data_IF_355881089159
#
_entry.id   IF_355881089159
#
_cell.length_a   1.000
_cell.length_b   1.000
_cell.length_c   1.000
_cell.angle_alpha   90.00
_cell.angle_beta   90.00
_cell.angle_gamma   90.00
#
_symmetry.space_group_name_H-M   'P 1'
#
loop_
_entity.id
_entity.type
_entity.pdbx_description
1 polymer ?
#
# COMPACT_ATOMS: atom_id res chain seq x y z
N UNK A 1 31.65 91.56 13.57
CA UNK A 1 32.39 90.82 14.48
C UNK A 1 32.02 89.71 15.84
N UNK A 2 32.23 89.00 15.21
CA UNK A 2 31.95 87.87 16.64
C UNK A 2 30.74 87.08 16.78
N UNK A 3 30.00 85.97 15.81
CA UNK A 3 30.20 84.69 16.50
C UNK A 3 29.00 84.20 17.37
N UNK A 4 28.01 83.48 16.85
CA UNK A 4 27.71 81.83 17.72
C UNK A 4 26.66 81.03 17.00
N UNK A 5 26.51 80.07 16.56
CA UNK A 5 25.55 78.73 16.89
C UNK A 5 24.43 78.65 16.72
N UNK A 6 24.02 78.21 15.66
CA UNK A 6 23.63 76.31 15.71
C UNK A 6 22.23 75.92 16.56
N UNK A 7 21.14 76.11 15.86
CA UNK A 7 20.81 74.73 16.20
C UNK A 7 18.86 74.34 15.80
N UNK A 8 18.74 73.15 15.66
CA UNK A 8 17.74 72.16 15.11
C UNK A 8 16.38 72.73 14.76
N UNK A 9 15.72 71.96 13.82
CA UNK A 9 14.59 70.85 13.95
C UNK A 9 14.31 70.76 12.61
N UNK A 10 14.76 69.41 12.17
CA UNK A 10 14.24 68.38 10.86
C UNK A 10 13.19 67.50 11.88
N UNK A 11 11.98 67.68 11.23
CA UNK A 11 10.84 66.76 11.19
C UNK A 11 10.29 65.95 10.74
N UNK A 12 10.79 64.76 9.93
CA UNK A 12 9.83 63.84 10.22
C UNK A 12 8.71 63.61 9.42
N UNK A 13 8.78 62.92 8.21
CA UNK A 13 7.64 61.74 8.03
C UNK A 13 8.31 60.82 6.77
N UNK A 14 8.28 59.75 8.05
CA UNK A 14 8.48 58.80 6.80
C UNK A 14 7.24 57.13 7.20
N UNK A 15 6.96 57.35 5.59
CA UNK A 15 5.31 57.06 5.84
C UNK A 15 5.55 55.05 5.55
N UNK A 16 5.48 54.29 6.07
CA UNK A 16 5.75 52.96 6.53
C UNK A 16 4.28 52.57 6.28
N UNK A 17 4.32 51.83 4.93
CA UNK A 17 3.35 50.97 5.05
C UNK A 17 3.21 49.52 5.31
N UNK A 18 3.37 49.14 6.12
CA UNK A 18 2.67 47.74 6.89
C UNK A 18 2.00 47.27 5.55
N UNK A 19 2.68 46.21 5.11
CA UNK A 19 1.39 45.10 4.03
C UNK A 19 1.54 43.74 5.44
N UNK A 20 -0.08 43.70 5.64
CA UNK A 20 -0.29 42.97 6.43
C UNK A 20 -0.16 41.49 5.43
N UNK A 21 0.87 40.91 5.46
CA UNK A 21 1.00 39.32 5.49
C UNK A 21 -0.29 38.54 6.10
N UNK A 22 -1.16 38.87 5.26
CA UNK A 22 -2.35 37.43 6.17
C UNK A 22 -2.13 36.64 6.02
N UNK A 23 -1.68 35.77 6.88
CA UNK A 23 -1.57 34.05 6.94
C UNK A 23 -2.68 33.57 6.15
N UNK A 24 -2.04 32.83 4.83
CA UNK A 24 -3.07 32.18 4.25
C UNK A 24 -3.31 30.96 5.01
N UNK A 25 -4.65 30.83 5.52
CA UNK A 25 -4.91 29.47 5.93
C UNK A 25 -4.96 28.68 5.23
N UNK A 26 -4.24 27.65 5.10
CA UNK A 26 -4.15 26.91 4.06
C UNK A 26 -5.35 26.11 4.58
N UNK A 27 -6.10 26.12 3.71
CA UNK A 27 -7.33 25.06 3.50
C UNK A 27 -6.71 23.68 3.74
N UNK A 28 -7.09 23.42 5.20
CA UNK A 28 -6.93 21.89 5.06
C UNK A 28 -7.39 20.79 4.36
N UNK A 29 -6.78 20.56 3.51
CA UNK A 29 -6.82 19.55 2.27
C UNK A 29 -7.73 18.36 3.28
N UNK A 30 -9.08 18.51 2.88
CA UNK A 30 -9.71 17.10 3.88
C UNK A 30 -8.83 15.81 3.36
N UNK A 31 -8.36 15.28 4.62
CA UNK A 31 -7.17 14.41 4.32
C UNK A 31 -7.77 13.29 4.17
N UNK A 32 -7.61 12.06 3.16
CA UNK A 32 -8.45 11.13 3.09
C UNK A 32 -7.73 10.26 3.97
N UNK A 33 -8.56 9.12 4.32
CA UNK A 33 -8.15 8.22 5.03
C UNK A 33 -8.59 6.59 4.64
N UNK A 34 -7.59 5.60 4.81
CA UNK A 34 -8.15 4.23 4.68
C UNK A 34 -8.43 3.39 5.86
N UNK A 35 -8.98 2.70 6.06
CA UNK A 35 -9.00 1.92 7.21
C UNK A 35 -9.25 0.48 6.84
N UNK A 36 -7.85 -0.86 6.88
CA UNK A 36 -8.57 -2.20 7.02
C UNK A 36 -9.63 -2.84 7.49
N UNK A 37 -10.31 -3.87 7.11
CA UNK A 37 -11.37 -3.77 7.85
C UNK A 37 -11.33 -5.59 7.91
N UNK A 38 -10.68 -6.43 6.98
CA UNK A 38 -10.87 -7.49 6.83
C UNK A 38 -9.39 -8.26 5.91
N UNK A 39 -9.05 -9.46 6.31
CA UNK A 39 -7.68 -9.56 5.62
C UNK A 39 -8.43 -11.58 5.16
N UNK A 40 -8.95 -11.55 4.04
CA UNK A 40 -8.64 -12.97 3.18
C UNK A 40 -7.91 -13.61 2.57
N UNK A 41 -7.50 -15.18 3.16
CA UNK A 41 -6.80 -15.76 3.07
C UNK A 41 -6.64 -17.24 2.57
N UNK A 42 -6.86 -17.59 0.94
CA UNK A 42 -6.65 -18.50 0.67
C UNK A 42 -6.14 -18.79 -0.65
N UNK A 43 -6.46 -20.41 -0.93
CA UNK A 43 -5.51 -21.19 -1.85
C UNK A 43 -6.78 -21.04 -3.18
N UNK A 44 -6.13 -20.57 -4.68
CA UNK A 44 -7.05 -20.24 -5.88
C UNK A 44 -6.59 -20.92 -6.81
N UNK A 45 -7.27 -22.13 -7.55
CA UNK A 45 -6.34 -22.81 -8.60
C UNK A 45 -6.80 -21.90 -9.79
N UNK A 46 -5.86 -21.88 -10.78
CA UNK A 46 -5.60 -20.97 -12.18
C UNK A 46 -7.23 -21.35 -12.46
N UNK A 47 -7.76 -20.50 -13.27
CA UNK A 47 -8.84 -19.70 -13.50
C UNK A 47 -9.00 -20.93 -15.37
N UNK A 48 -10.11 -21.36 -16.13
CA UNK A 48 -10.07 -21.91 -17.21
C UNK A 48 -10.62 -20.94 -18.30
N UNK A 49 -10.53 -20.60 -19.29
CA UNK A 49 -10.40 -20.31 -20.08
C UNK A 49 -10.93 -21.24 -21.52
N UNK A 50 -11.96 -21.25 -22.15
CA UNK A 50 -12.49 -22.33 -23.22
C UNK A 50 -11.76 -22.04 -24.71
N UNK A 51 -11.53 -20.87 -24.48
CA UNK A 51 -10.12 -20.74 -25.59
C UNK A 51 -8.34 -21.10 -25.09
N UNK A 52 -8.34 -22.22 -25.09
CA UNK A 52 -6.72 -22.95 -24.73
C UNK A 52 -5.82 -22.38 -26.37
N UNK A 53 -4.86 -21.51 -26.08
CA UNK A 53 -3.86 -21.13 -26.95
C UNK A 53 -3.20 -22.48 -27.12
N UNK A 54 -2.57 -23.42 -26.47
CA UNK A 54 -2.04 -24.73 -26.56
C UNK A 54 -2.88 -25.83 -26.01
N UNK A 55 -2.91 -26.87 -26.61
CA UNK A 55 -4.03 -27.86 -25.56
C UNK A 55 -3.39 -28.65 -24.99
N UNK A 56 -2.09 -28.86 -24.55
CA UNK A 56 -1.01 -29.09 -23.70
C UNK A 56 -1.02 -28.52 -21.85
N UNK A 57 -1.41 -26.89 -22.42
CA UNK A 57 -1.71 -26.12 -21.41
C UNK A 57 -2.42 -26.82 -19.82
N UNK A 58 -2.10 -27.44 -18.80
CA UNK A 58 -2.55 -27.98 -17.69
C UNK A 58 -2.78 -26.84 -16.58
N UNK A 59 -4.04 -27.32 -15.79
CA UNK A 59 -4.68 -26.89 -14.59
C UNK A 59 -3.94 -27.06 -13.07
N UNK A 60 -2.35 -27.13 -12.97
CA UNK A 60 -1.64 -27.84 -12.33
C UNK A 60 -1.63 -26.55 -11.17
N UNK A 61 -1.82 -25.22 -11.18
CA UNK A 61 -1.10 -24.08 -10.34
C UNK A 61 -2.12 -23.73 -9.77
N UNK A 62 -2.09 -23.46 -8.41
CA UNK A 62 -2.54 -23.51 -7.10
C UNK A 62 -1.77 -21.92 -6.47
N UNK A 63 -2.42 -21.30 -6.32
CA UNK A 63 -1.77 -20.01 -6.63
C UNK A 63 -2.28 -19.14 -4.79
N UNK A 64 -1.78 -18.86 -3.68
CA UNK A 64 -2.30 -17.73 -2.74
C UNK A 64 -2.73 -17.04 -2.51
N UNK A 65 -3.78 -16.49 -2.71
CA UNK A 65 -4.76 -15.42 -3.25
C UNK A 65 -4.59 -14.40 -1.34
N UNK A 66 -3.74 -13.93 -1.05
CA UNK A 66 -3.75 -12.57 0.03
C UNK A 66 -4.94 -11.21 -0.36
N UNK A 67 -5.93 -11.24 0.04
CA UNK A 67 -6.97 -9.88 -0.14
C UNK A 67 -7.23 -9.33 1.24
N UNK A 68 -7.37 -8.14 1.23
CA UNK A 68 -7.73 -7.34 2.48
C UNK A 68 -8.91 -6.23 1.82
N UNK A 69 -9.82 -6.18 2.52
CA UNK A 69 -10.95 -5.51 2.47
C UNK A 69 -10.33 -3.85 3.26
N UNK A 70 -11.04 -2.82 2.74
CA UNK A 70 -10.72 -1.63 3.67
C UNK A 70 -12.10 -0.76 2.59
N UNK A 71 -12.14 0.21 3.83
CA UNK A 71 -12.72 1.41 3.77
C UNK A 71 -12.16 2.63 3.52
N UNK A 72 -12.57 3.49 2.91
CA UNK A 72 -12.00 4.81 2.06
C UNK A 72 -12.57 6.06 2.80
N UNK A 73 -12.45 7.36 3.54
CA UNK A 73 -12.89 8.05 3.97
C UNK A 73 -12.43 8.94 3.53
N UNK A 74 -13.01 11.02 3.31
CA UNK A 74 -12.33 11.38 3.07
C UNK A 74 -12.22 12.24 1.40
N UNK A 75 -10.97 12.70 0.91
CA UNK A 75 -11.16 12.98 0.25
C UNK A 75 -11.56 14.24 -0.88
N UNK A 76 -10.86 14.74 -1.99
CA UNK A 76 -12.24 15.96 -2.81
C UNK A 76 -13.17 15.02 -3.31
N UNK A 77 -14.57 16.00 -3.22
CA UNK A 77 -15.75 15.12 -3.88
C UNK A 77 -16.26 13.84 -3.88
N UNK A 78 -15.12 13.28 -2.90
CA UNK A 78 -15.56 12.07 -2.69
C UNK A 78 -14.39 11.05 -2.88
N UNK A 79 -13.66 11.34 -3.44
CA UNK A 79 -12.70 10.39 -4.18
C UNK A 79 -11.09 10.29 -3.99
N UNK A 80 -10.78 9.31 -3.33
CA UNK A 80 -8.88 9.64 -3.15
C UNK A 80 -8.31 9.40 -4.50
N UNK A 81 -7.20 10.42 -4.84
CA UNK A 81 -6.67 10.37 -6.31
C UNK A 81 -5.46 9.23 -6.35
N UNK A 82 -5.08 8.81 -5.09
CA UNK A 82 -4.23 7.60 -4.88
C UNK A 82 -4.28 7.10 -3.68
N UNK A 83 -4.56 5.79 -3.65
CA UNK A 83 -4.23 4.69 -2.45
C UNK A 83 -3.35 3.89 -2.79
N UNK A 84 -2.08 3.87 -2.12
CA UNK A 84 -1.11 3.20 -1.74
C UNK A 84 -1.08 1.59 -0.63
N UNK A 85 -0.65 0.54 -1.11
CA UNK A 85 -0.93 -0.51 -0.12
C UNK A 85 1.13 -1.10 -0.42
N UNK A 86 1.34 -0.76 0.72
CA UNK A 86 2.80 -1.90 0.93
C UNK A 86 2.70 -3.09 1.89
N UNK A 87 2.79 -3.66 0.84
CA UNK A 87 2.45 -5.07 1.49
C UNK A 87 4.06 -5.74 2.48
N UNK A 88 3.82 -6.25 3.35
CA UNK A 88 5.17 -7.46 3.61
C UNK A 88 4.36 -8.36 4.29
N UNK A 89 4.61 -9.62 3.44
CA UNK A 89 4.33 -11.07 3.64
C UNK A 89 5.35 -11.69 4.19
N UNK A 90 5.52 -12.27 5.33
CA UNK A 90 6.70 -13.04 5.99
C UNK A 90 5.61 -14.53 5.71
N UNK A 91 6.86 -15.60 5.14
CA UNK A 91 7.13 -17.16 4.71
C UNK A 91 7.89 -17.57 6.23
N UNK A 92 7.34 -18.96 6.99
CA UNK A 92 8.43 -19.43 7.42
C UNK A 92 8.14 -21.61 7.06
N UNK A 93 8.66 -21.23 5.92
CA UNK A 93 8.51 -22.88 5.37
C UNK A 93 9.63 -23.92 6.45
N UNK A 94 9.04 -24.93 6.31
CA UNK A 94 9.80 -26.07 7.53
C UNK A 94 11.78 -26.16 6.75
N UNK A 95 11.60 -26.33 5.54
CA UNK A 95 12.55 -26.39 4.74
C UNK A 95 13.36 -25.80 4.52
N UNK A 96 13.32 -24.54 5.35
CA UNK A 96 13.81 -22.96 5.05
C UNK A 96 14.82 -23.03 7.05
N UNK A 97 16.22 -22.54 7.59
CA UNK A 97 16.81 -22.35 8.20
C UNK A 97 15.76 -20.44 8.55
N UNK A 98 15.64 -19.71 7.70
CA UNK A 98 15.11 -18.72 7.67
C UNK A 98 14.11 -18.16 6.97
N UNK A 99 13.15 -17.45 7.63
CA UNK A 99 12.17 -16.84 6.81
C UNK A 99 12.38 -16.14 5.67
N UNK A 100 11.32 -16.39 4.50
CA UNK A 100 11.33 -15.21 3.68
C UNK A 100 9.95 -14.06 3.94
N UNK A 101 10.80 -12.86 3.83
CA UNK A 101 10.11 -11.64 3.93
C UNK A 101 9.97 -10.97 2.39
N UNK A 102 8.60 -11.30 1.94
CA UNK A 102 7.99 -11.13 0.74
C UNK A 102 7.63 -9.62 0.45
N UNK A 103 7.71 -8.36 -0.25
CA UNK A 103 7.58 -7.27 -0.20
C UNK A 103 6.72 -6.79 -1.40
N UNK A 104 5.70 -5.97 -1.65
CA UNK A 104 4.86 -5.76 -2.68
C UNK A 104 4.23 -3.86 -2.65
N UNK A 105 4.36 -3.30 -3.28
CA UNK A 105 3.50 -2.26 -3.55
C UNK A 105 2.71 -2.15 -4.57
N UNK A 106 1.35 -1.60 -3.76
CA UNK A 106 0.06 -2.14 -4.91
C UNK A 106 -0.24 -0.23 -4.89
N UNK A 107 -0.35 0.30 -6.16
CA UNK A 107 -1.42 1.40 -6.03
C UNK A 107 -2.74 1.43 -7.07
N UNK A 108 -3.57 2.38 -6.09
CA UNK A 108 -5.08 2.18 -7.10
C UNK A 108 -5.29 3.42 -6.92
N UNK A 109 -5.99 3.79 -8.27
CA UNK A 109 -6.35 5.38 -8.64
C UNK A 109 -7.87 5.19 -8.50
N UNK A 110 -8.38 6.75 -8.10
CA UNK A 110 -9.33 7.14 -8.09
C UNK A 110 -10.67 6.39 -7.24
N UNK A 111 -10.22 6.21 -5.93
CA UNK A 111 -10.83 5.39 -5.18
C UNK A 111 -12.10 6.72 -4.78
N UNK A 112 -13.30 5.48 -4.99
CA UNK A 112 -15.13 6.41 -4.08
C UNK A 112 -14.63 6.15 -2.46
N UNK A 113 -15.16 7.36 -1.89
CA UNK A 113 -15.39 7.37 -0.61
C UNK A 113 -16.83 7.38 -0.08
N UNK A 114 -17.57 6.86 -0.48
CA UNK A 114 -18.87 6.72 -0.37
C UNK A 114 -19.15 6.01 0.73
N UNK A 115 -20.18 6.68 1.67
CA UNK A 115 -20.31 5.81 3.04
C UNK A 115 -21.23 4.31 2.35
N UNK A 116 -20.85 3.42 3.08
CA UNK A 116 -20.52 2.21 2.90
C UNK A 116 -19.85 1.27 1.85
N UNK A 117 -19.43 2.07 0.94
CA UNK A 117 -18.48 1.14 -0.22
C UNK A 117 -17.32 0.45 0.71
N UNK A 118 -16.90 -0.78 0.15
CA UNK A 118 -15.67 -1.39 0.69
C UNK A 118 -15.13 -1.69 -0.41
N UNK A 119 -13.72 -1.68 -0.31
CA UNK A 119 -12.99 -1.99 -1.58
C UNK A 119 -12.10 -3.23 -1.33
N UNK A 120 -11.68 -3.64 -2.30
CA UNK A 120 -10.74 -4.79 -2.19
C UNK A 120 -9.16 -4.66 -2.44
N UNK A 121 -8.15 -4.83 -1.74
CA UNK A 121 -6.53 -4.90 -2.53
C UNK A 121 -6.39 -6.51 -2.27
N UNK A 122 -5.68 -7.19 -3.70
CA UNK A 122 -4.98 -8.63 -3.52
C UNK A 122 -3.67 -8.31 -4.25
N UNK A 123 -2.96 -9.51 -3.77
CA UNK A 123 -1.57 -9.58 -4.15
C UNK A 123 -1.65 -11.48 -4.31
N UNK A 124 -1.24 -11.70 -4.93
CA UNK A 124 -0.83 -13.27 -5.01
C UNK A 124 0.27 -14.19 -4.94
N UNK A 125 0.65 -15.12 -4.11
CA UNK A 125 2.06 -15.80 -4.39
C UNK A 125 2.17 -16.79 -5.16
N UNK A 126 3.46 -16.92 -6.10
CA UNK A 126 3.16 -17.64 -6.92
C UNK A 126 3.32 -19.22 -6.80
N UNK A 127 2.93 -20.13 -7.43
CA UNK A 127 2.16 -21.70 -7.72
C UNK A 127 4.32 -22.16 -7.38
N UNK A 128 4.84 -21.97 -8.47
CA UNK A 128 6.64 -22.18 -7.72
C UNK A 128 7.15 -21.97 -6.84
N UNK A 129 6.65 -20.79 -5.93
CA UNK A 129 7.23 -20.44 -5.50
C UNK A 129 7.17 -21.21 -3.91
N UNK A 130 5.64 -21.72 -3.79
CA UNK A 130 4.71 -22.38 -3.25
C UNK A 130 5.39 -23.91 -3.07
N UNK A 131 5.98 -24.37 -4.58
CA UNK A 131 5.97 -25.97 -4.80
C UNK A 131 7.55 -26.06 -4.00
N UNK A 132 8.23 -24.70 -4.63
CA UNK A 132 9.91 -25.15 -4.25
C UNK A 132 10.42 -24.95 -2.82
N UNK A 133 9.55 -24.37 -2.18
CA UNK A 133 9.74 -23.74 -0.25
C UNK A 133 8.97 -24.62 0.54
N UNK A 134 7.29 -25.28 -0.09
CA UNK A 134 6.79 -25.78 1.11
C UNK A 134 6.87 -27.49 0.32
N UNK A 135 7.40 -27.52 -0.58
CA UNK A 135 7.25 -29.18 -1.39
C UNK A 135 5.73 -29.73 -1.28
N UNK A 136 5.12 -28.50 -1.92
CA UNK A 136 3.36 -28.82 -1.90
C UNK A 136 2.99 -27.60 -2.55
N UNK A 137 1.67 -27.51 -2.90
CA UNK A 137 0.62 -26.81 -3.45
C UNK A 137 -0.10 -25.91 -2.52
N UNK A 138 0.51 -25.99 -1.01
CA UNK A 138 -0.49 -25.19 0.03
C UNK A 138 0.78 -24.72 0.84
N UNK A 139 -0.34 -23.53 1.63
CA UNK A 139 1.08 -23.28 2.66
C UNK A 139 0.07 -23.56 4.05
N UNK A 140 0.28 -23.39 5.19
CA UNK A 140 0.14 -23.75 6.66
C UNK A 140 -0.50 -22.15 6.96
N UNK A 141 -1.45 -21.77 7.14
CA UNK A 141 -2.25 -20.41 7.71
C UNK A 141 -1.12 -19.98 8.89
N UNK A 142 -0.63 -20.96 9.68
CA UNK A 142 0.33 -20.67 10.69
C UNK A 142 1.99 -20.01 10.52
N UNK A 143 2.55 -20.58 9.07
CA UNK A 143 3.27 -20.36 8.56
C UNK A 143 3.71 -18.83 7.81
N UNK A 144 2.40 -17.84 7.86
CA UNK A 144 2.50 -16.65 7.34
C UNK A 144 1.84 -15.57 8.46
N UNK A 145 2.91 -14.59 8.11
CA UNK A 145 2.46 -13.11 8.40
C UNK A 145 2.09 -12.25 7.69
N UNK A 146 0.96 -11.63 8.00
CA UNK A 146 0.41 -10.08 7.11
C UNK A 146 0.99 -8.99 7.51
N UNK A 147 1.33 -8.17 6.75
CA UNK A 147 1.36 -6.28 7.86
C UNK A 147 1.44 -5.48 6.08
N UNK A 148 0.56 -4.79 6.36
CA UNK A 148 0.07 -3.93 5.44
C UNK A 148 0.29 -2.28 5.96
N UNK A 149 0.81 -1.49 5.15
CA UNK A 149 0.72 -0.56 5.44
C UNK A 149 0.45 0.53 4.22
N UNK A 150 -0.47 1.37 5.19
CA UNK A 150 -1.53 2.36 3.60
C UNK A 150 -1.23 3.58 3.71
N UNK A 151 -1.14 4.17 2.44
CA UNK A 151 -0.36 5.71 2.13
C UNK A 151 -2.05 6.15 1.26
N UNK A 152 -2.29 7.32 1.74
CA UNK A 152 -3.50 8.16 0.48
C UNK A 152 -2.28 9.65 0.12
N UNK A 153 -2.44 9.55 -0.98
CA UNK A 153 -1.67 10.80 -1.90
C UNK A 153 -0.11 10.94 -1.26
N UNK A 154 0.48 9.47 -1.08
CA UNK A 154 1.66 9.65 -0.34
C UNK A 154 2.37 9.57 1.16
N UNK A 155 1.20 10.04 1.76
CA UNK A 155 1.05 10.56 3.46
C UNK A 155 0.52 8.96 4.16
N UNK A 156 1.71 8.45 4.98
CA UNK A 156 0.57 7.37 5.87
C UNK A 156 -0.84 7.24 6.21
N UNK A 157 -1.61 6.52 6.23
CA UNK A 157 -3.11 6.37 6.92
C UNK A 157 -3.30 5.67 7.92
N UNK A 158 -2.88 4.01 7.96
CA UNK A 158 -3.03 3.05 8.11
C UNK A 158 -2.34 1.64 8.64
N UNK A 159 -2.43 1.17 9.45
CA UNK A 159 -1.33 -0.23 9.17
C UNK A 159 -2.26 -1.19 10.01
N UNK A 160 -2.33 -2.47 9.21
CA UNK A 160 -3.28 -3.28 9.40
C UNK A 160 -1.73 -4.73 9.71
N UNK A 161 -2.27 -5.74 10.65
CA UNK A 161 -1.13 -6.59 10.85
C UNK A 161 -1.87 -8.20 11.23
N UNK A 162 -1.33 -9.27 10.56
CA UNK A 162 -1.99 -10.69 11.19
C UNK A 162 -0.87 -11.45 10.99
N UNK A 163 -0.66 -12.30 12.04
CA UNK A 163 0.26 -13.29 12.44
C UNK A 163 -0.47 -14.46 13.15
N UNK A 164 -0.68 -15.47 12.87
CA UNK A 164 -1.21 -17.00 13.65
C UNK A 164 0.15 -17.60 14.39
N UNK A 165 1.21 -17.97 13.91
CA UNK A 165 1.83 -18.06 14.70
C UNK A 165 2.58 -16.75 15.79
N UNK A 166 3.25 -17.86 16.64
CA UNK A 166 3.39 -17.10 18.13
C UNK A 166 5.13 -16.29 17.94
N UNK A 167 5.72 -17.05 17.02
CA UNK A 167 6.69 -17.00 16.58
C UNK A 167 7.17 -15.58 15.95
N UNK A 168 5.99 -15.32 15.00
CA UNK A 168 6.08 -14.18 13.85
C UNK A 168 4.98 -13.30 14.96
N UNK A 169 5.20 -12.72 16.22
CA UNK A 169 5.01 -11.93 16.92
C UNK A 169 6.05 -10.43 16.97
N UNK A 170 6.17 -9.52 17.02
CA UNK A 170 6.93 -8.25 17.05
C UNK A 170 7.22 -7.63 15.89
N UNK A 171 8.05 -6.86 15.65
CA UNK A 171 8.26 -5.99 14.27
C UNK A 171 9.07 -6.57 12.77
N UNK A 172 8.72 -8.03 12.75
CA UNK A 172 9.24 -8.40 11.55
C UNK A 172 9.10 -7.77 9.81
N UNK A 173 8.41 -6.72 9.95
CA UNK A 173 8.14 -6.44 8.79
C UNK A 173 9.10 -5.60 8.44
N UNK A 174 10.20 -4.98 9.42
CA UNK A 174 10.96 -4.70 9.60
C UNK A 174 12.44 -5.25 9.31
N UNK A 175 12.49 -6.62 9.33
CA UNK A 175 13.55 -7.26 9.15
C UNK A 175 14.28 -6.96 8.65
N UNK A 176 15.28 -7.45 8.36
CA UNK A 176 16.45 -6.97 7.36
C UNK A 176 17.44 -8.78 7.32
N UNK A 177 18.07 -8.75 5.99
CA UNK A 177 18.92 -9.37 6.07
C UNK A 177 20.33 -9.52 7.11
N UNK A 178 20.81 -10.65 7.40
CA UNK A 178 20.69 -11.97 6.83
C UNK A 178 19.92 -12.86 7.90
N UNK A 179 19.04 -11.96 8.90
CA UNK A 179 17.63 -12.71 9.55
C UNK A 179 17.03 -13.31 8.72
N UNK A 180 16.43 -12.80 7.95
CA UNK A 180 15.46 -12.95 6.33
C UNK A 180 16.26 -13.01 5.50
N UNK A 181 15.64 -13.92 4.46
CA UNK A 181 15.43 -13.62 3.01
C UNK A 181 14.14 -12.36 2.31
N UNK A 182 15.16 -11.65 1.78
CA UNK A 182 14.29 -10.65 0.97
C UNK A 182 13.66 -10.64 0.16
N UNK A 183 12.66 -11.08 -0.77
CA UNK A 183 11.91 -11.09 -2.18
C UNK A 183 11.26 -10.18 -2.30
N UNK A 184 11.27 -9.15 -3.59
CA UNK A 184 10.32 -8.60 -3.97
C UNK A 184 9.29 -8.55 -5.36
N UNK A 185 9.50 -9.72 -5.57
CA UNK A 185 9.52 -10.44 -6.98
C UNK A 185 8.17 -11.44 -6.98
N UNK A 186 8.11 -12.34 -5.61
CA UNK A 186 7.41 -13.08 -5.37
C UNK A 186 5.54 -13.08 -5.10
N UNK A 187 5.39 -12.03 -4.17
CA UNK A 187 4.21 -11.35 -4.77
C UNK A 187 3.98 -10.77 -5.73
N UNK A 188 2.65 -11.35 -6.45
CA UNK A 188 2.29 -10.49 -7.69
C UNK A 188 0.95 -9.45 -7.94
N UNK A 189 0.88 -8.52 -8.58
CA UNK A 189 -0.69 -8.38 -8.23
C UNK A 189 -1.68 -8.47 -9.30
N UNK A 190 -2.81 -8.48 -9.53
CA UNK A 190 -4.05 -9.22 -10.32
C UNK A 190 -3.74 -9.23 -11.60
N UNK A 191 -3.17 -8.06 -12.09
CA UNK A 191 -2.83 -7.71 -13.62
C UNK A 191 -2.06 -8.84 -14.03
N UNK A 192 -0.78 -9.16 -12.93
CA UNK A 192 0.47 -10.01 -13.69
C UNK A 192 -0.01 -11.60 -13.62
N UNK A 193 -1.27 -11.92 -12.65
CA UNK A 193 -1.90 -13.46 -12.50
C UNK A 193 -2.92 -13.81 -13.87
N UNK A 194 -2.95 -15.17 -13.91
CA UNK A 194 -3.85 -15.85 -14.72
C UNK A 194 -5.35 -15.11 -14.49
N UNK A 195 -5.22 -14.24 -13.24
CA UNK A 195 -6.84 -13.52 -12.47
C UNK A 195 -7.46 -12.58 -12.87
N UNK A 196 -6.54 -11.26 -13.96
CA UNK A 196 -6.45 -10.12 -14.46
C UNK A 196 -7.68 -10.03 -15.08
N UNK A 197 -8.27 -10.84 -15.66
CA UNK A 197 -9.65 -10.62 -16.68
C UNK A 197 -11.10 -10.80 -15.86
N UNK A 198 -10.57 -11.47 -14.93
CA UNK A 198 -12.02 -11.72 -14.00
C UNK A 198 -12.05 -10.70 -12.81
N UNK A 199 -13.13 -10.47 -12.75
CA UNK A 199 -13.70 -9.82 -11.57
C UNK A 199 -13.37 -8.12 -11.63
N UNK A 200 -13.85 -7.76 -12.93
CA UNK A 200 -13.05 -6.13 -13.38
C UNK A 200 -13.51 -5.38 -12.50
N UNK A 201 -15.19 -5.06 -12.23
CA UNK A 201 -15.64 -4.00 -11.40
C UNK A 201 -15.40 -4.34 -9.59
N UNK A 202 -14.82 -5.67 -9.51
CA UNK A 202 -14.54 -5.78 -8.29
C UNK A 202 -13.38 -5.29 -7.54
N UNK A 203 -12.60 -4.91 -8.38
CA UNK A 203 -11.27 -4.63 -7.77
C UNK A 203 -10.87 -2.92 -8.47
N UNK A 204 -10.41 -2.03 -7.57
CA UNK A 204 -9.65 -0.93 -8.04
C UNK A 204 -8.93 -0.37 -8.87
N UNK A 205 -9.10 0.30 -9.83
CA UNK A 205 -7.86 0.46 -11.11
C UNK A 205 -6.63 0.46 -10.48
N UNK A 206 -5.55 -0.27 -11.06
CA UNK A 206 -4.18 -0.06 -11.03
C UNK A 206 -3.66 1.18 -11.66
N UNK A 207 -2.69 1.76 -10.53
CA UNK A 207 -1.82 2.93 -11.26
C UNK A 207 -0.86 1.85 -12.53
N UNK A 208 -0.81 2.33 -13.65
CA UNK A 208 -0.25 1.75 -14.58
C UNK A 208 1.11 1.79 -13.96
N UNK A 209 2.31 1.17 -14.81
CA UNK A 209 3.75 1.22 -14.09
C UNK A 209 4.25 2.19 -15.54
N UNK A 210 5.03 3.43 -15.08
CA UNK A 210 6.30 3.95 -15.99
C UNK A 210 6.90 2.91 -16.47
#
# INVERSE_FOLDING_TARGET
MTTTRLLSYAACFALVVSFCCAPASGQAKKRGALRITDLDLQHKDSPEFQAMSNPRATREYRWYQITVEYEARGGDRGWLDEVELEWSVILSPKSSSKPFLLKRTVTYVDVETAKGATHHAVVYLRPAFIRRYYGTDRINKNDIGIYVRTKVNGESSDTYREAKSKDLRGTWWEAREPRVHIRENELMTRDETPFAPLDYDFYEHLKPRR
#
